data_IF_233335501356
#
_entry.id   IF_233335501356
#
_cell.length_a   1.000
_cell.length_b   1.000
_cell.length_c   1.000
_cell.angle_alpha   90.00
_cell.angle_beta   90.00
_cell.angle_gamma   90.00
#
_symmetry.space_group_name_H-M   'P 1'
#
loop_
_entity.id
_entity.type
_entity.pdbx_description
1 polymer ?
#
# COMPACT_ATOMS: atom_id res chain seq x y z
N UNK A 1 -39.78 28.87 -24.90
CA UNK A 1 -38.83 27.31 -24.55
C UNK A 1 -37.91 27.24 -23.61
N UNK A 2 -38.65 26.94 -22.29
CA UNK A 2 -37.17 26.95 -20.92
C UNK A 2 -35.91 25.76 -21.22
N UNK A 3 -34.94 26.18 -20.93
CA UNK A 3 -34.30 25.56 -20.92
C UNK A 3 -33.85 25.19 -19.50
N UNK A 4 -33.69 23.45 -19.70
CA UNK A 4 -33.96 22.94 -18.14
C UNK A 4 -32.36 23.42 -17.07
N UNK A 5 -32.56 23.43 -15.68
CA UNK A 5 -31.42 23.84 -15.00
C UNK A 5 -30.40 22.27 -15.60
N UNK A 6 -29.11 22.94 -16.00
CA UNK A 6 -28.28 21.93 -15.79
C UNK A 6 -27.95 21.56 -13.98
N UNK A 7 -28.56 20.58 -13.93
CA UNK A 7 -27.67 19.81 -12.43
C UNK A 7 -26.18 20.32 -12.32
N UNK A 8 -26.12 20.43 -11.52
CA UNK A 8 -24.47 20.49 -11.34
C UNK A 8 -24.16 18.55 -11.44
N UNK A 9 -22.95 18.35 -12.52
CA UNK A 9 -22.73 16.82 -12.88
C UNK A 9 -21.75 17.46 -11.49
N UNK A 10 -22.23 16.02 -10.34
CA UNK A 10 -22.04 15.56 -9.30
C UNK A 10 -20.46 15.24 -9.98
N UNK A 11 -19.14 15.91 -8.68
CA UNK A 11 -17.89 15.46 -9.66
C UNK A 11 -17.73 13.86 -9.25
N UNK A 12 -17.86 13.46 -10.58
CA UNK A 12 -17.43 12.02 -10.86
C UNK A 12 -16.23 11.68 -9.63
N UNK A 13 -16.35 11.19 -8.64
CA UNK A 13 -14.27 10.86 -8.01
C UNK A 13 -14.65 9.88 -8.48
N UNK A 14 -13.69 9.75 -9.77
CA UNK A 14 -12.93 9.19 -10.67
C UNK A 14 -11.54 9.00 -9.80
N UNK A 15 -11.13 8.26 -9.01
CA UNK A 15 -10.29 8.09 -7.75
C UNK A 15 -9.15 7.77 -9.13
N UNK A 16 -8.10 8.41 -9.17
CA UNK A 16 -6.58 8.18 -9.74
C UNK A 16 -6.29 7.51 -8.76
N UNK A 17 -6.19 6.66 -9.13
CA UNK A 17 -5.29 5.44 -8.87
C UNK A 17 -3.65 6.18 -8.79
N UNK A 18 -3.41 6.65 -7.25
CA UNK A 18 -2.05 7.18 -7.50
C UNK A 18 -0.95 5.87 -6.54
N UNK A 19 0.00 6.68 -5.65
CA UNK A 19 0.20 5.34 -4.78
C UNK A 19 -0.33 4.81 -4.39
N UNK A 20 0.10 3.42 -4.33
CA UNK A 20 -0.27 2.07 -3.62
C UNK A 20 0.52 1.79 -2.81
N UNK A 21 0.21 0.98 -1.63
CA UNK A 21 0.74 -0.16 -0.86
C UNK A 21 0.08 -1.60 -0.44
N UNK A 22 1.03 -2.52 -0.81
CA UNK A 22 -0.11 -3.76 -0.42
C UNK A 22 0.48 -4.67 0.83
N UNK A 23 0.39 -4.71 1.84
CA UNK A 23 0.39 -5.30 2.64
C UNK A 23 0.05 -6.57 3.27
N UNK A 24 1.64 -7.43 3.33
CA UNK A 24 0.72 -9.42 3.61
C UNK A 24 0.96 -9.39 4.98
N UNK A 25 -0.26 -10.02 5.81
CA UNK A 25 0.23 -10.66 7.29
C UNK A 25 -1.17 -11.52 6.73
N UNK A 26 -0.64 -12.57 7.99
CA UNK A 26 -1.90 -13.17 9.13
C UNK A 26 -3.16 -12.54 8.85
N UNK A 27 -4.66 -13.15 8.80
CA UNK A 27 -5.71 -12.69 9.19
C UNK A 27 -5.64 -12.46 10.80
N UNK A 28 -5.33 -13.46 11.88
CA UNK A 28 -5.22 -13.08 13.38
C UNK A 28 -4.39 -12.21 13.88
N UNK A 29 -3.17 -11.48 12.68
CA UNK A 29 -2.41 -10.57 13.47
C UNK A 29 -3.09 -9.11 13.00
N UNK A 30 -4.30 -8.71 12.65
CA UNK A 30 -5.44 -7.86 12.07
C UNK A 30 -5.89 -7.58 13.65
N UNK A 31 -5.37 -7.27 14.53
CA UNK A 31 -6.42 -6.93 16.06
C UNK A 31 -7.59 -6.06 16.27
N UNK A 32 -7.92 -5.69 17.19
CA UNK A 32 -8.47 -4.78 17.23
C UNK A 32 -7.49 -3.19 17.84
N UNK A 33 -7.03 -3.49 19.00
CA UNK A 33 -5.36 -2.32 18.61
C UNK A 33 -5.30 -1.82 17.84
N UNK A 34 -4.98 -2.36 16.34
CA UNK A 34 -4.33 -2.21 15.16
C UNK A 34 -5.33 -1.44 14.53
N UNK A 35 -6.32 -2.00 14.68
CA UNK A 35 -7.74 -1.34 13.98
C UNK A 35 -7.92 0.10 14.23
N UNK A 36 -7.65 0.29 16.11
CA UNK A 36 -7.96 1.38 16.75
C UNK A 36 -6.78 2.75 16.80
N UNK A 37 -5.60 2.14 16.39
CA UNK A 37 -4.45 2.85 15.78
C UNK A 37 -4.40 2.97 14.39
N UNK A 38 -5.28 2.62 13.62
CA UNK A 38 -5.43 2.84 12.34
C UNK A 38 -6.43 4.26 12.30
N UNK A 39 -7.54 4.31 12.98
CA UNK A 39 -8.74 4.76 13.19
C UNK A 39 -7.74 6.53 13.89
N UNK A 40 -7.12 6.44 14.66
CA UNK A 40 -6.57 7.54 15.18
C UNK A 40 -5.78 8.48 14.46
N UNK A 41 -4.78 7.53 13.17
CA UNK A 41 -4.92 7.94 12.23
C UNK A 41 -5.51 8.82 11.21
N UNK A 42 -6.76 8.90 11.53
CA UNK A 42 -7.87 9.88 10.60
C UNK A 42 -8.98 8.83 10.09
N UNK A 43 -8.77 7.19 9.98
CA UNK A 43 -9.86 6.29 9.66
C UNK A 43 -11.34 6.83 9.93
N UNK A 44 -11.80 6.69 9.19
CA UNK A 44 -13.42 7.08 8.86
C UNK A 44 -14.02 5.33 8.20
N UNK A 45 -15.06 5.08 8.93
CA UNK A 45 -15.61 3.70 8.37
C UNK A 45 -16.23 4.43 7.30
N UNK A 46 -16.04 4.00 5.90
CA UNK A 46 -16.94 4.30 4.59
C UNK A 46 -18.12 3.66 4.92
N UNK A 47 -19.34 3.80 4.79
CA UNK A 47 -20.89 2.92 4.89
C UNK A 47 -21.04 2.59 3.37
N UNK A 48 -20.65 1.06 3.65
CA UNK A 48 -21.14 0.11 2.84
C UNK A 48 -21.36 -1.03 3.68
N UNK A 49 -22.69 -0.61 4.28
CA UNK A 49 -23.02 -1.99 5.21
C UNK A 49 -22.82 -2.88 5.00
N UNK A 50 -22.35 -4.27 5.68
CA UNK A 50 -23.33 -4.95 6.58
C UNK A 50 -22.26 -4.72 8.01
N UNK A 51 -22.57 -4.28 9.31
CA UNK A 51 -22.20 -4.78 10.02
C UNK A 51 -21.99 -6.00 10.99
N UNK A 52 -22.22 -7.18 10.08
CA UNK A 52 -22.54 -8.44 9.98
C UNK A 52 -21.03 -9.40 9.63
N UNK A 53 -20.93 -9.93 10.93
CA UNK A 53 -19.39 -10.67 11.27
C UNK A 53 -19.65 -11.82 10.15
N UNK A 54 -20.76 -12.37 9.43
CA UNK A 54 -20.74 -12.91 8.31
C UNK A 54 -20.38 -12.95 6.90
N UNK A 55 -20.30 -11.24 6.73
CA UNK A 55 -19.74 -10.90 5.86
C UNK A 55 -17.66 -10.52 6.07
N UNK A 56 -17.29 -11.15 6.59
CA UNK A 56 -15.70 -11.22 6.84
C UNK A 56 -15.54 -11.88 5.61
N UNK A 57 -15.73 -12.39 4.47
CA UNK A 57 -15.38 -12.88 3.36
C UNK A 57 -15.08 -11.53 2.67
N UNK A 58 -16.11 -10.65 2.41
CA UNK A 58 -16.00 -9.52 0.92
C UNK A 58 -15.48 -8.20 1.26
N UNK A 59 -14.36 -7.89 2.58
CA UNK A 59 -13.11 -7.16 2.44
C UNK A 59 -13.93 -6.06 3.72
N UNK A 60 -13.09 -5.18 3.95
CA UNK A 60 -13.16 -3.92 4.59
C UNK A 60 -13.00 -2.92 3.96
N UNK A 61 -13.86 -1.57 3.53
CA UNK A 61 -12.93 -0.52 3.13
C UNK A 61 -13.29 0.82 3.95
N UNK A 62 -12.05 0.98 4.33
CA UNK A 62 -11.64 2.01 6.12
C UNK A 62 -11.36 3.29 4.99
N UNK A 63 -11.65 4.33 5.46
CA UNK A 63 -11.46 6.08 4.42
C UNK A 63 -10.33 6.80 5.27
N UNK A 64 -9.44 6.56 5.22
CA UNK A 64 -8.09 7.57 5.96
C UNK A 64 -8.47 8.95 5.45
N UNK A 65 -8.57 9.86 6.51
CA UNK A 65 -8.65 11.33 5.32
C UNK A 65 -7.00 11.71 6.24
N UNK A 66 -6.16 12.37 5.66
CA UNK A 66 -4.73 12.94 5.86
C UNK A 66 -4.10 13.70 5.28
N UNK A 67 -3.84 14.80 6.06
CA UNK A 67 -3.61 16.36 5.38
C UNK A 67 -2.11 16.52 5.49
N UNK A 68 -1.52 16.90 4.27
CA UNK A 68 -0.21 16.66 4.39
C UNK A 68 0.19 18.44 5.29
N UNK A 69 1.06 18.47 6.38
CA UNK A 69 1.15 19.63 7.28
C UNK A 69 1.30 21.27 6.64
N UNK A 70 1.82 20.76 5.36
CA UNK A 70 2.36 22.47 4.11
C UNK A 70 0.96 22.13 3.35
N UNK A 71 -0.12 22.48 4.07
CA UNK A 71 -1.05 23.35 3.30
C UNK A 71 -1.99 22.88 2.22
N UNK A 72 -0.92 21.67 1.74
CA UNK A 72 -1.64 20.90 0.39
C UNK A 72 -3.05 20.45 -0.06
N UNK A 73 -3.04 20.06 -1.38
CA UNK A 73 -4.80 19.41 -1.09
C UNK A 73 -5.14 18.43 -0.17
N UNK A 74 -6.14 18.40 -0.13
CA UNK A 74 -6.70 16.69 0.69
C UNK A 74 -6.54 15.60 0.06
N UNK A 75 -5.59 14.62 0.43
CA UNK A 75 -5.25 13.51 -0.01
C UNK A 75 -6.45 12.34 0.81
N UNK A 76 -6.67 11.98 0.02
CA UNK A 76 -7.68 10.49 0.75
C UNK A 76 -6.95 9.20 0.78
N UNK A 77 -6.42 8.45 1.72
CA UNK A 77 -5.91 7.14 2.00
C UNK A 77 -7.32 6.61 2.00
N UNK A 78 -7.64 5.22 1.16
CA UNK A 78 -8.76 4.13 1.38
C UNK A 78 -7.68 3.28 2.08
N UNK A 79 -8.01 2.70 3.01
CA UNK A 79 -7.33 1.09 3.25
C UNK A 79 -8.57 0.40 3.48
N UNK A 80 -8.31 -0.60 2.20
CA UNK A 80 -9.65 -1.53 1.51
C UNK A 80 -8.77 -2.75 2.14
N UNK A 81 -9.29 -3.72 2.91
CA UNK A 81 -8.86 -5.32 3.57
C UNK A 81 -9.57 -6.17 2.40
N UNK A 82 -9.21 -6.98 1.92
CA UNK A 82 -9.65 -7.52 0.85
C UNK A 82 -9.04 -9.14 1.00
N UNK A 83 -10.56 -9.96 1.17
CA UNK A 83 -9.63 -11.37 0.92
C UNK A 83 -9.58 -11.60 -0.21
N UNK A 84 -8.71 -11.08 -1.08
CA UNK A 84 -8.64 -11.76 -2.48
C UNK A 84 -9.38 -13.12 -2.65
N UNK A 85 -10.22 -13.26 -3.85
CA UNK A 85 -10.29 -14.61 -4.69
C UNK A 85 -9.13 -14.80 -5.71
N UNK A 86 -8.77 -16.06 -5.67
CA UNK A 86 -7.63 -16.46 -6.32
C UNK A 86 -7.59 -16.33 -7.54
N UNK A 87 -8.67 -16.28 -8.12
CA UNK A 87 -8.56 -15.55 -9.98
C UNK A 87 -8.51 -13.88 -10.32
N UNK A 88 -8.64 -13.56 -9.39
CA UNK A 88 -8.66 -11.92 -9.69
C UNK A 88 -7.47 -11.21 -9.11
N UNK A 89 -6.42 -11.71 -9.10
CA UNK A 89 -5.62 -11.13 -8.22
C UNK A 89 -4.31 -10.56 -8.15
N UNK A 90 -3.20 -9.92 -7.45
CA UNK A 90 -1.98 -9.68 -7.31
C UNK A 90 -1.60 -10.85 -6.25
N UNK A 91 -1.03 -11.50 -6.59
CA UNK A 91 -0.58 -12.93 -5.47
C UNK A 91 1.04 -13.07 -4.83
N UNK A 92 0.56 -13.29 -3.42
CA UNK A 92 1.54 -13.61 -2.53
C UNK A 92 1.51 -15.54 -2.18
N UNK A 93 2.32 -15.93 -2.77
CA UNK A 93 2.09 -17.40 -3.24
C UNK A 93 2.73 -18.25 -1.84
N UNK A 94 3.49 -17.51 -1.15
CA UNK A 94 4.13 -18.36 -0.14
C UNK A 94 3.11 -18.75 1.28
N UNK A 95 1.99 -18.10 1.12
CA UNK A 95 0.91 -19.00 2.21
C UNK A 95 -0.18 -19.06 2.07
N UNK A 96 -1.08 -19.58 2.18
CA UNK A 96 -2.55 -19.88 1.81
C UNK A 96 -3.31 -19.12 2.81
N UNK A 97 -3.00 -18.86 4.04
CA UNK A 97 -3.79 -18.36 4.88
C UNK A 97 -3.54 -17.01 5.04
N UNK A 98 -3.18 -16.16 4.36
CA UNK A 98 -2.82 -14.92 4.13
C UNK A 98 -3.91 -13.38 4.26
N UNK A 99 -3.93 -12.33 4.76
CA UNK A 99 -4.57 -11.53 4.56
C UNK A 99 -3.95 -10.36 4.02
N UNK A 100 -4.29 -9.85 2.97
CA UNK A 100 -4.17 -9.00 2.04
C UNK A 100 -4.60 -7.55 2.40
N UNK A 101 -4.08 -6.32 2.74
CA UNK A 101 -4.63 -5.05 3.20
C UNK A 101 -3.74 -4.14 2.04
N UNK A 102 -4.87 -4.17 1.25
CA UNK A 102 -4.83 -2.78 -0.02
C UNK A 102 -4.63 -1.09 1.03
N UNK A 103 -3.52 -0.94 0.88
CA UNK A 103 -3.48 1.01 1.02
C UNK A 103 -3.62 1.60 -0.25
N UNK A 104 -4.44 2.50 -0.48
CA UNK A 104 -4.46 3.12 -1.82
C UNK A 104 -4.38 4.70 -1.69
N UNK A 105 -3.69 5.08 -2.03
CA UNK A 105 -3.20 6.66 -2.12
C UNK A 105 -4.24 7.40 -3.01
N UNK A 106 -5.49 7.16 -2.68
CA UNK A 106 -6.00 8.45 -4.12
C UNK A 106 -5.54 10.28 -3.72
N UNK A 107 -4.52 10.48 -4.44
CA UNK A 107 -4.34 11.85 -4.33
C UNK A 107 -5.28 12.71 -5.42
N UNK A 108 -6.26 13.35 -4.86
CA UNK A 108 -6.97 14.54 -5.91
C UNK A 108 -5.59 15.53 -6.27
N UNK A 109 -5.48 16.02 -7.86
CA UNK A 109 -5.02 17.08 -8.23
C UNK A 109 -3.36 17.34 -7.97
N UNK A 110 -2.64 16.63 -7.05
CA UNK A 110 -1.28 16.63 -7.10
C UNK A 110 -0.88 15.51 -8.72
N UNK A 111 -0.08 15.96 -9.42
CA UNK A 111 0.70 15.66 -9.99
C UNK A 111 1.75 14.78 -9.73
N UNK A 112 1.74 13.52 -10.76
CA UNK A 112 2.75 12.51 -10.05
C UNK A 112 4.27 12.58 -10.19
N UNK A 113 4.46 13.72 -11.12
CA UNK A 113 5.98 14.41 -10.80
C UNK A 113 6.35 15.32 -9.72
N UNK A 114 5.26 15.43 -8.49
CA UNK A 114 6.13 16.38 -7.20
C UNK A 114 6.53 15.47 -6.11
N UNK A 115 7.88 15.26 -6.27
CA UNK A 115 9.10 14.40 -5.51
C UNK A 115 8.53 14.66 -3.80
N UNK A 116 8.26 15.64 -3.53
CA UNK A 116 8.31 16.35 -2.01
C UNK A 116 6.68 15.55 -1.73
N UNK A 117 5.80 15.52 -2.18
CA UNK A 117 4.96 15.76 -2.22
C UNK A 117 4.76 13.95 -1.79
N UNK A 118 4.97 13.13 -2.47
CA UNK A 118 5.22 11.93 -2.80
C UNK A 118 6.01 11.06 -1.46
N UNK A 119 7.05 11.46 -1.35
CA UNK A 119 7.60 11.35 -0.22
C UNK A 119 7.31 11.76 1.50
N UNK A 120 6.39 12.20 1.40
CA UNK A 120 5.50 12.76 2.62
C UNK A 120 4.31 11.56 2.75
N UNK A 121 3.42 11.09 1.29
CA UNK A 121 2.67 10.13 1.36
C UNK A 121 3.43 8.87 1.34
N UNK A 122 4.45 8.29 1.04
CA UNK A 122 5.42 6.85 1.10
C UNK A 122 5.35 7.11 2.93
N UNK A 123 5.79 8.15 3.48
CA UNK A 123 6.01 7.87 4.92
C UNK A 123 4.69 7.87 5.83
N UNK A 124 3.79 8.44 5.26
CA UNK A 124 2.58 8.12 6.09
C UNK A 124 1.60 6.41 5.81
N UNK A 125 2.11 5.94 4.59
CA UNK A 125 1.93 4.47 4.25
C UNK A 125 2.93 3.72 5.08
N UNK A 126 4.28 3.95 5.28
CA UNK A 126 5.05 3.32 6.24
C UNK A 126 4.71 3.28 7.67
N UNK A 127 4.13 4.70 7.57
CA UNK A 127 3.60 4.24 9.77
C UNK A 127 2.51 3.60 9.57
N UNK A 128 1.32 3.86 8.35
CA UNK A 128 0.26 2.35 8.49
C UNK A 128 1.04 1.11 8.59
N UNK A 129 2.03 0.75 7.98
CA UNK A 129 2.84 -0.29 8.02
C UNK A 129 3.36 -1.08 8.85
N UNK A 130 4.01 0.64 9.80
CA UNK A 130 4.91 -0.10 11.32
C UNK A 130 3.58 0.13 12.66
N UNK A 131 2.14 0.34 12.17
CA UNK A 131 1.64 0.30 13.01
C UNK A 131 0.92 -1.71 13.26
N UNK A 132 0.93 -2.08 11.47
CA UNK A 132 0.28 -2.89 10.93
C UNK A 132 0.73 -4.01 11.54
N UNK A 133 2.72 -4.28 11.11
CA UNK A 133 3.41 -4.97 10.94
C UNK A 133 3.50 -6.09 10.32
N UNK A 134 2.93 -6.15 8.82
CA UNK A 134 2.27 -6.92 8.34
C UNK A 134 4.34 -7.92 8.11
N UNK A 135 4.08 -9.11 7.60
CA UNK A 135 5.23 -10.32 7.15
C UNK A 135 6.29 -9.69 6.14
N UNK A 136 5.05 -8.66 5.11
CA UNK A 136 5.71 -7.98 3.82
C UNK A 136 4.89 -6.93 3.59
N UNK A 137 5.61 -5.94 2.73
CA UNK A 137 4.43 -4.78 2.06
C UNK A 137 5.44 -4.19 0.91
N UNK A 138 4.20 -4.00 0.18
CA UNK A 138 5.30 -3.16 -1.09
C UNK A 138 4.41 -1.91 -1.61
N UNK A 139 5.11 -1.09 -1.97
CA UNK A 139 4.82 0.34 -2.09
C UNK A 139 5.05 0.93 -3.89
N UNK A 140 4.54 1.50 -4.14
CA UNK A 140 4.45 1.28 -5.80
C UNK A 140 3.32 2.48 -6.49
N UNK A 141 3.57 2.58 -7.93
CA UNK A 141 2.15 3.51 -8.24
C UNK A 141 0.90 2.00 -8.52
N UNK A 142 0.12 2.58 -8.83
CA UNK A 142 -1.05 1.41 -8.61
C UNK A 142 -0.95 0.70 -10.46
N UNK A 143 -0.24 1.40 -11.35
CA UNK A 143 -0.11 0.80 -12.56
C UNK A 143 0.88 -0.22 -12.22
N UNK A 144 2.14 -0.01 -11.55
CA UNK A 144 2.93 -1.21 -11.56
C UNK A 144 2.36 -2.40 -10.73
N UNK A 145 1.70 -2.50 -9.85
CA UNK A 145 1.20 -3.50 -9.23
C UNK A 145 -0.24 -4.22 -10.37
N UNK A 146 -1.17 -3.60 -11.37
CA UNK A 146 -1.68 -4.02 -12.03
C UNK A 146 -0.61 -4.54 -13.11
N UNK A 147 0.21 -4.36 -13.82
CA UNK A 147 1.48 -4.94 -14.38
C UNK A 147 1.45 -5.73 -14.08
N UNK A 148 1.45 -6.51 -12.69
CA UNK A 148 1.87 -7.74 -12.29
C UNK A 148 0.89 -8.57 -11.82
N UNK A 149 -0.51 -8.51 -11.87
CA UNK A 149 -1.45 -9.12 -11.63
C UNK A 149 -0.84 -10.44 -12.04
N UNK A 150 -1.64 -11.73 -11.03
CA UNK A 150 -1.17 -12.64 -11.01
C UNK A 150 0.49 -13.62 -10.98
N UNK A 151 1.12 -12.57 -10.98
CA UNK A 151 2.17 -13.14 -10.06
C UNK A 151 2.73 -13.10 -8.48
N UNK A 152 4.03 -13.48 -8.15
CA UNK A 152 4.09 -13.59 -6.60
C UNK A 152 4.39 -12.24 -5.95
N UNK A 153 3.64 -11.47 -6.06
CA UNK A 153 4.39 -9.80 -5.29
C UNK A 153 5.91 -10.27 -4.57
N UNK A 154 5.69 -11.28 -3.50
CA UNK A 154 6.90 -11.19 -2.73
C UNK A 154 8.07 -11.45 -3.41
N UNK A 155 8.17 -11.75 -4.60
CA UNK A 155 9.21 -12.32 -5.16
C UNK A 155 9.66 -10.87 -6.47
N UNK A 156 9.20 -9.86 -5.98
CA UNK A 156 8.77 -8.74 -7.40
C UNK A 156 9.88 -7.90 -6.25
N UNK A 157 10.68 -6.94 -7.07
CA UNK A 157 11.24 -5.65 -6.23
C UNK A 157 10.11 -4.39 -6.98
N UNK A 158 9.89 -3.64 -5.63
CA UNK A 158 9.16 -2.46 -5.95
C UNK A 158 9.77 -1.03 -5.72
N UNK A 159 9.13 0.02 -5.52
CA UNK A 159 10.02 0.88 -5.13
C UNK A 159 10.36 1.41 -3.47
N UNK A 160 9.72 0.89 -3.02
CA UNK A 160 9.85 0.28 -1.36
C UNK A 160 9.17 -1.32 -1.32
N UNK A 161 10.23 -1.79 -0.72
CA UNK A 161 9.74 -3.24 0.50
C UNK A 161 9.86 -3.07 1.58
N UNK A 162 9.44 -3.76 1.74
CA UNK A 162 9.29 -3.76 3.91
C UNK A 162 8.87 -5.21 3.89
N UNK A 163 10.17 -5.65 4.95
CA UNK A 163 10.31 -7.28 4.82
C UNK A 163 9.80 -7.58 6.51
N UNK A 164 9.15 -7.93 6.90
CA UNK A 164 8.77 -7.88 8.24
C UNK A 164 9.78 -9.02 8.88
N UNK A 165 9.64 -9.64 10.41
CA UNK A 165 11.08 -10.25 10.97
C UNK A 165 11.06 -11.60 10.84
N UNK A 166 9.62 -12.24 9.72
CA UNK A 166 9.43 -13.93 9.49
C UNK A 166 10.45 -13.47 8.13
N UNK A 167 9.88 -12.35 6.87
CA UNK A 167 10.59 -12.73 5.86
C UNK A 167 12.41 -12.16 5.52
N UNK A 168 12.40 -11.21 6.72
CA UNK A 168 13.81 -10.91 7.16
C UNK A 168 14.67 -12.23 7.74
N UNK A 169 14.48 -13.17 8.50
CA UNK A 169 14.86 -14.25 8.83
C UNK A 169 14.63 -15.22 7.73
N UNK A 170 13.96 -15.36 6.94
CA UNK A 170 13.39 -16.34 5.46
C UNK A 170 14.85 -15.72 4.71
N UNK A 171 14.69 -14.59 4.19
CA UNK A 171 15.72 -13.73 3.30
C UNK A 171 17.24 -14.19 3.71
N UNK A 172 17.27 -13.70 4.78
CA UNK A 172 18.51 -13.63 5.57
C UNK A 172 18.88 -11.90 5.76
N UNK A 173 18.42 -11.27 6.83
CA UNK A 173 18.83 -10.01 7.30
C UNK A 173 20.50 -9.92 6.71
N UNK A 174 21.43 -10.12 6.47
CA UNK A 174 23.06 -9.93 5.92
C UNK A 174 22.52 -9.69 4.76
N UNK A 175 21.80 -10.62 3.35
CA UNK A 175 21.25 -10.80 2.42
C UNK A 175 20.56 -9.31 1.99
N UNK A 176 19.75 -8.84 2.66
CA UNK A 176 18.97 -7.79 2.61
C UNK A 176 19.25 -6.52 2.73
N UNK A 177 20.47 -6.24 3.51
CA UNK A 177 21.33 -5.10 4.35
C UNK A 177 22.29 -5.08 2.56
N UNK A 178 22.40 -5.84 1.86
CA UNK A 178 23.45 -5.92 1.11
C UNK A 178 23.42 -5.55 -0.64
N UNK A 179 21.65 -5.86 -0.74
CA UNK A 179 20.85 -5.63 -1.53
C UNK A 179 21.32 -4.39 -2.18
N UNK A 180 21.55 -3.79 -3.71
CA UNK A 180 22.33 -2.95 -4.58
C UNK A 180 20.52 -1.86 -4.69
N UNK A 181 20.28 -1.58 -3.47
CA UNK A 181 19.13 -0.46 -3.18
C UNK A 181 20.09 1.01 -2.58
N UNK A 182 19.38 2.35 -3.28
CA UNK A 182 20.01 3.63 -2.57
C UNK A 182 19.98 3.94 -1.14
N UNK A 183 19.13 2.66 -0.59
CA UNK A 183 18.57 3.07 0.83
C UNK A 183 18.15 1.66 1.48
N UNK A 184 18.37 1.38 2.38
CA UNK A 184 18.00 0.20 3.76
C UNK A 184 18.03 0.60 4.86
N UNK A 185 16.98 0.65 5.67
CA UNK A 185 16.65 0.97 6.63
C UNK A 185 16.26 -0.08 7.84
N UNK A 186 16.90 -0.19 9.09
CA UNK A 186 15.76 -0.91 10.11
C UNK A 186 14.45 -0.17 10.20
N UNK A 187 13.26 -0.91 10.95
CA UNK A 187 12.69 -0.36 11.80
C UNK A 187 12.17 -1.19 13.31
N UNK A 188 11.66 0.19 14.27
CA UNK A 188 12.07 -0.85 15.50
C UNK A 188 11.51 -2.18 15.71
N UNK A 189 10.27 -2.63 15.18
CA UNK A 189 9.82 -3.99 15.35
C UNK A 189 10.18 -4.72 14.57
N UNK A 190 11.64 -4.73 14.21
CA UNK A 190 12.61 -6.03 13.41
C UNK A 190 12.45 -5.81 12.48
N UNK A 191 11.60 -4.92 11.51
CA UNK A 191 11.19 -5.19 9.73
C UNK A 191 12.71 -4.45 9.06
N UNK A 192 12.98 -4.85 8.18
CA UNK A 192 13.60 -3.98 7.10
C UNK A 192 13.35 -3.41 5.71
N UNK A 193 13.11 -1.62 5.74
CA UNK A 193 12.54 -1.71 4.59
C UNK A 193 13.92 -1.67 3.32
N UNK A 194 13.87 -1.95 2.03
CA UNK A 194 14.54 -1.44 1.15
C UNK A 194 13.64 -0.73 -0.01
N UNK A 195 14.30 0.71 -0.05
CA UNK A 195 13.81 1.94 -1.30
C UNK A 195 14.48 1.01 -2.02
N UNK A 196 14.31 0.40 -3.59
CA UNK A 196 14.90 0.46 -4.67
C UNK A 196 15.33 1.35 -5.26
N UNK A 197 14.58 2.87 -5.04
CA UNK A 197 14.29 4.12 -6.23
C UNK A 197 14.21 5.24 -5.00
N UNK A 198 14.46 6.37 -5.54
CA UNK A 198 14.02 7.52 -4.41
C UNK A 198 12.70 8.33 -5.13
N UNK A 199 12.37 7.54 -6.46
CA UNK A 199 11.23 7.60 -6.89
C UNK A 199 10.33 6.85 -6.91
N UNK A 200 9.16 7.20 -6.62
CA UNK A 200 8.30 6.15 -6.14
C UNK A 200 7.54 5.17 -7.94
N UNK A 201 8.79 4.58 -8.32
CA UNK A 201 8.01 4.00 -9.74
C UNK A 201 9.53 2.91 -9.90
N UNK A 202 9.40 1.66 -9.93
CA UNK A 202 10.71 0.72 -9.62
C UNK A 202 10.86 0.40 -11.60
N UNK A 203 9.64 0.95 -12.37
CA UNK A 203 9.54 0.92 -13.73
C UNK A 203 10.24 1.90 -14.47
N UNK A 204 10.36 3.13 -13.58
CA UNK A 204 11.32 4.27 -14.10
C UNK A 204 13.09 3.69 -13.86
N UNK A 205 13.71 2.36 -13.25
CA UNK A 205 14.55 1.74 -13.47
C UNK A 205 14.86 0.25 -13.72
N UNK A 206 14.73 -0.20 -14.87
CA UNK A 206 14.59 -1.45 -14.80
C UNK A 206 15.52 -2.24 -14.58
N UNK A 207 16.88 -1.53 -14.77
CA UNK A 207 18.40 -2.21 -14.55
C UNK A 207 18.66 -2.34 -13.21
N UNK A 208 18.59 -1.31 -12.25
CA UNK A 208 18.58 -1.61 -10.98
C UNK A 208 17.18 -2.52 -10.27
N UNK A 209 16.13 -2.61 -10.97
CA UNK A 209 15.18 -3.82 -10.68
C UNK A 209 15.97 -5.36 -10.78
N UNK A 210 16.55 -5.46 -11.92
CA UNK A 210 17.19 -6.43 -12.63
C UNK A 210 18.46 -6.85 -10.94
N UNK A 211 18.97 -5.90 -10.81
CA UNK A 211 20.47 -6.08 -9.95
C UNK A 211 19.55 -6.31 -8.68
N UNK A 212 18.85 -5.97 -8.15
CA UNK A 212 18.27 -6.04 -6.92
C UNK A 212 17.54 -7.31 -7.01
N UNK A 213 16.69 -7.83 -8.22
CA UNK A 213 16.37 -9.30 -8.38
C UNK A 213 17.57 -10.57 -8.29
N UNK A 214 18.45 -10.10 -8.61
CA UNK A 214 19.50 -11.35 -8.93
C UNK A 214 20.61 -11.68 -7.67
N UNK A 215 19.96 -10.38 -6.71
CA UNK A 215 21.01 -10.05 -5.41
C UNK A 215 19.71 -10.61 -4.50
N UNK A 216 18.14 -11.37 -4.52
CA UNK A 216 17.46 -11.79 -3.85
C UNK A 216 17.55 -12.84 -3.83
#
# INVERSE_FOLDING_TARGET
MRVPPMLPLSPKNKWRYGLTALACMPPAALTFEKSLALVDKGAVSTDKRTHDARTLADGWDITLWHRLPAGGPRAFASVAVWRYDRRDQHDFRWRDDLLVLGFHVGIDDTPVRDAPARESWTRFLLELGDILQPDFMALDLYDEFMNRKGTDLTQEVFAVSVYGPAMVSAVGEGRLRSLPAPRIEARPWGAITVRATDAISIAADPLLRQKILNAL
#
